data_IF_703380684128
#
_entry.id   IF_703380684128
#
_cell.length_a   1.000
_cell.length_b   1.000
_cell.length_c   1.000
_cell.angle_alpha   90.00
_cell.angle_beta   90.00
_cell.angle_gamma   90.00
#
_symmetry.space_group_name_H-M   'P 1'
#
loop_
_entity.id
_entity.type
_entity.pdbx_description
1 polymer ?
#
# COMPACT_ATOMS: atom_id res chain seq x y z
N UNK A 1 -26.00 16.66 16.83
CA UNK A 1 -25.56 15.75 15.92
C UNK A 1 -25.68 14.08 16.23
N UNK A 2 -25.89 13.31 15.07
CA UNK A 2 -25.70 12.59 15.51
C UNK A 2 -24.97 11.52 14.15
N UNK A 3 -24.28 10.18 13.89
CA UNK A 3 -23.32 9.67 13.46
C UNK A 3 -23.99 9.25 11.94
N UNK A 4 -25.76 9.22 11.42
CA UNK A 4 -26.22 9.28 10.03
C UNK A 4 -25.84 11.03 9.97
N UNK A 5 -25.48 11.81 10.21
CA UNK A 5 -25.96 13.60 10.11
C UNK A 5 -24.14 13.37 9.80
N UNK A 6 -23.36 13.16 10.40
CA UNK A 6 -21.71 12.88 9.82
C UNK A 6 -21.50 12.36 8.31
N UNK A 7 -22.37 10.87 8.33
CA UNK A 7 -22.38 10.12 6.83
C UNK A 7 -22.63 10.79 5.99
N UNK A 8 -23.68 11.40 6.24
CA UNK A 8 -24.44 12.50 5.14
C UNK A 8 -23.85 13.63 4.65
N UNK A 9 -23.15 14.51 5.58
CA UNK A 9 -22.22 15.41 5.36
C UNK A 9 -21.05 15.11 4.52
N UNK A 10 -20.43 14.00 4.92
CA UNK A 10 -18.74 13.28 4.61
C UNK A 10 -19.15 13.12 2.94
N UNK A 11 -20.04 12.25 2.60
CA UNK A 11 -20.81 11.41 1.33
C UNK A 11 -21.15 13.44 0.28
N UNK A 12 -21.76 14.18 1.11
CA UNK A 12 -21.50 15.27 0.18
C UNK A 12 -20.28 15.83 -0.19
N UNK A 13 -19.65 15.82 0.71
CA UNK A 13 -18.48 16.44 0.75
C UNK A 13 -17.64 15.51 -0.66
N UNK A 14 -17.38 14.38 -0.39
CA UNK A 14 -16.74 13.51 -1.38
C UNK A 14 -17.12 13.49 -2.42
N UNK A 15 -18.63 13.68 -2.77
CA UNK A 15 -19.06 14.14 -4.41
C UNK A 15 -19.57 15.17 -4.87
N UNK A 16 -18.93 16.41 -3.78
CA UNK A 16 -19.22 17.87 -4.00
C UNK A 16 -20.28 18.33 -4.88
N UNK A 17 -21.49 17.72 -4.32
CA UNK A 17 -22.78 17.58 -4.54
C UNK A 17 -23.73 17.03 -3.52
N UNK A 18 -24.74 18.04 -3.28
CA UNK A 18 -25.95 17.40 -2.23
C UNK A 18 -26.50 16.72 -3.12
N UNK A 19 -27.25 16.65 -4.09
CA UNK A 19 -28.11 16.16 -5.00
C UNK A 19 -27.87 14.78 -5.62
N UNK A 20 -26.05 14.20 -5.49
CA UNK A 20 -25.80 13.05 -6.01
C UNK A 20 -25.43 12.38 -4.61
N UNK A 21 -25.01 13.14 -3.38
CA UNK A 21 -25.04 12.17 -2.22
C UNK A 21 -26.86 11.34 -2.11
N UNK A 22 -27.64 12.82 -1.98
CA UNK A 22 -28.69 12.30 -1.95
C UNK A 22 -29.38 11.30 -2.82
N UNK A 23 -29.11 11.12 -3.46
CA UNK A 23 -29.32 9.86 -4.59
C UNK A 23 -28.26 8.40 -4.17
N UNK A 24 -27.28 9.11 -3.95
CA UNK A 24 -26.38 7.82 -3.25
C UNK A 24 -27.08 7.02 -2.26
N UNK A 25 -27.89 8.08 -1.35
CA UNK A 25 -28.06 7.60 -0.03
C UNK A 25 -29.90 7.46 -0.16
N UNK A 26 -30.29 7.56 -1.38
CA UNK A 26 -31.96 7.08 -1.58
C UNK A 26 -32.79 7.96 -0.58
N UNK A 27 -32.72 9.27 -0.44
CA UNK A 27 -32.87 9.73 -0.21
C UNK A 27 -33.43 11.21 -0.74
N UNK A 28 -34.51 12.18 -0.20
CA UNK A 28 -34.51 13.48 -0.83
C UNK A 28 -33.18 14.44 -0.64
N UNK A 29 -32.61 14.90 -1.75
CA UNK A 29 -32.41 16.70 -1.80
C UNK A 29 -32.42 17.54 -0.44
N UNK A 30 -33.95 17.88 -0.63
CA UNK A 30 -33.99 18.57 0.70
C UNK A 30 -33.62 18.05 2.02
N UNK A 31 -33.83 16.64 2.08
CA UNK A 31 -33.03 16.03 3.54
C UNK A 31 -32.22 16.32 4.03
N UNK A 32 -31.03 15.84 2.99
CA UNK A 32 -29.56 16.14 3.08
C UNK A 32 -29.18 17.84 3.42
N UNK A 33 -30.37 18.27 2.53
CA UNK A 33 -29.76 19.98 3.08
C UNK A 33 -29.86 20.19 4.08
N UNK A 34 -30.73 19.83 4.75
CA UNK A 34 -31.64 20.18 6.12
C UNK A 34 -31.01 19.60 7.15
N UNK A 35 -30.03 18.54 6.93
CA UNK A 35 -29.32 17.82 7.66
C UNK A 35 -27.69 18.42 7.68
N UNK A 36 -27.31 18.99 6.66
CA UNK A 36 -26.01 19.61 6.63
C UNK A 36 -26.35 21.30 7.17
N UNK A 37 -27.50 21.87 7.25
CA UNK A 37 -27.83 23.03 7.58
C UNK A 37 -28.06 23.05 9.46
N UNK A 38 -28.80 22.02 9.55
CA UNK A 38 -28.43 21.88 11.06
C UNK A 38 -27.11 21.45 11.78
N UNK A 39 -26.56 20.89 11.04
CA UNK A 39 -24.73 20.71 11.72
C UNK A 39 -24.30 21.50 11.48
N UNK A 40 -24.54 22.80 10.44
CA UNK A 40 -23.72 23.94 10.64
C UNK A 40 -24.27 24.99 11.80
N UNK A 41 -25.73 25.05 12.05
CA UNK A 41 -26.31 25.04 13.42
C UNK A 41 -25.41 25.49 14.35
N UNK A 42 -25.54 23.55 14.65
CA UNK A 42 -25.22 23.26 16.19
C UNK A 42 -23.94 23.28 16.12
N UNK A 43 -22.91 23.88 14.85
CA UNK A 43 -21.36 24.57 15.00
C UNK A 43 -21.25 25.56 15.55
N UNK A 44 -21.77 26.27 14.96
CA UNK A 44 -22.02 27.53 14.80
C UNK A 44 -21.43 28.69 13.42
N UNK A 45 -20.84 27.65 12.47
CA UNK A 45 -19.82 27.94 11.67
C UNK A 45 -20.57 27.28 10.24
N UNK A 46 -20.56 28.29 9.14
CA UNK A 46 -20.31 27.25 7.80
C UNK A 46 -19.58 26.25 7.24
N UNK A 47 -19.76 25.15 6.73
CA UNK A 47 -18.69 23.74 6.13
C UNK A 47 -18.65 23.82 4.88
N UNK A 48 -19.38 24.66 4.10
CA UNK A 48 -19.65 24.80 2.82
C UNK A 48 -19.70 26.15 1.88
N UNK A 49 -18.53 26.09 0.96
CA UNK A 49 -19.20 26.98 0.48
C UNK A 49 -19.90 26.71 -0.93
N UNK A 50 -20.35 27.78 -1.77
CA UNK A 50 -21.42 27.50 -2.89
C UNK A 50 -20.16 27.98 -4.34
N UNK A 51 -19.82 27.44 -4.63
CA UNK A 51 -19.01 27.72 -6.28
C UNK A 51 -19.59 27.36 -7.36
N UNK A 52 -20.68 28.31 -8.11
CA UNK A 52 -20.60 28.22 -9.24
C UNK A 52 -22.21 27.33 -9.55
N UNK A 53 -21.83 25.84 -8.88
CA UNK A 53 -23.23 24.95 -9.10
C UNK A 53 -22.74 23.59 -8.25
N UNK A 54 -21.78 23.97 -7.67
CA UNK A 54 -20.83 22.95 -6.57
C UNK A 54 -20.40 23.44 -5.11
N UNK A 55 -20.73 22.85 -4.56
CA UNK A 55 -20.16 22.77 -2.84
C UNK A 55 -18.83 22.63 -2.98
N UNK A 56 -18.22 23.05 -2.19
CA UNK A 56 -16.78 22.80 -2.03
C UNK A 56 -16.51 23.19 -0.07
N UNK A 57 -15.89 22.27 0.38
CA UNK A 57 -15.52 22.30 1.60
C UNK A 57 -14.76 23.88 1.95
N UNK A 58 -14.95 24.74 2.90
CA UNK A 58 -14.02 25.79 3.37
C UNK A 58 -13.14 25.09 4.26
N UNK A 59 -12.54 25.65 4.87
CA UNK A 59 -11.39 25.72 6.14
C UNK A 59 -11.76 24.87 7.24
N UNK A 60 -13.50 25.43 7.81
CA UNK A 60 -14.09 24.59 8.65
C UNK A 60 -14.86 23.53 8.33
N UNK A 61 -15.29 23.53 7.58
CA UNK A 61 -15.73 22.22 6.75
C UNK A 61 -14.59 20.95 6.63
N UNK A 62 -13.41 21.55 5.78
CA UNK A 62 -12.08 20.62 6.06
C UNK A 62 -11.65 19.55 7.01
N UNK A 63 -11.72 21.08 8.37
CA UNK A 63 -11.50 20.53 9.66
C UNK A 63 -12.53 19.72 10.19
N UNK A 64 -13.79 19.24 9.78
CA UNK A 64 -14.64 18.81 10.10
C UNK A 64 -14.77 17.31 9.38
N UNK A 65 -14.75 17.78 8.25
CA UNK A 65 -14.95 16.38 7.12
C UNK A 65 -13.81 15.27 7.95
N UNK A 66 -12.73 15.83 8.21
CA UNK A 66 -11.71 14.82 8.95
C UNK A 66 -11.97 14.09 9.86
N UNK A 67 -12.65 14.83 10.75
CA UNK A 67 -12.87 14.11 12.25
C UNK A 67 -13.77 13.72 11.61
N UNK A 68 -14.71 14.10 11.16
CA UNK A 68 -16.25 13.22 10.86
C UNK A 68 -16.48 11.85 10.18
N UNK A 69 -14.86 11.56 9.45
CA UNK A 69 -14.71 10.89 8.87
C UNK A 69 -14.18 9.31 9.29
N UNK A 70 -13.31 10.13 10.33
CA UNK A 70 -12.67 8.95 11.01
C UNK A 70 -13.85 8.47 12.17
N UNK A 71 -14.77 9.52 12.59
CA UNK A 71 -16.00 9.07 13.47
C UNK A 71 -16.72 7.89 12.75
N UNK A 72 -17.27 8.26 11.71
CA UNK A 72 -18.02 7.26 10.92
C UNK A 72 -17.18 5.95 10.40
N UNK A 73 -15.84 6.05 10.06
CA UNK A 73 -15.07 4.78 9.72
C UNK A 73 -14.70 4.07 11.06
N UNK A 74 -14.90 4.45 11.77
CA UNK A 74 -14.47 3.92 13.18
C UNK A 74 -16.20 3.24 13.72
N UNK A 75 -17.50 3.58 13.45
CA UNK A 75 -18.71 3.41 13.61
C UNK A 75 -18.74 2.06 12.63
N UNK A 76 -18.50 2.10 11.55
CA UNK A 76 -18.45 0.72 10.55
C UNK A 76 -17.42 -0.55 11.24
N UNK A 77 -16.54 -0.17 11.38
CA UNK A 77 -15.03 -0.59 12.32
C UNK A 77 -15.81 -1.69 13.14
N UNK A 78 -16.32 -1.45 14.14
CA UNK A 78 -17.23 -1.65 15.46
C UNK A 78 -17.73 -2.58 14.84
N UNK A 79 -18.95 -2.28 14.22
CA UNK A 79 -19.45 -3.35 13.33
C UNK A 79 -19.04 -4.47 13.10
N UNK A 80 -18.21 -4.36 12.13
CA UNK A 80 -17.27 -5.31 11.60
C UNK A 80 -16.54 -6.23 12.32
N UNK A 81 -16.40 -5.52 13.42
CA UNK A 81 -15.36 -6.02 14.71
C UNK A 81 -16.10 -7.06 15.18
N UNK A 82 -17.48 -6.84 16.05
CA UNK A 82 -18.34 -7.50 16.58
C UNK A 82 -18.61 -8.72 15.40
N UNK A 83 -19.28 -8.59 14.55
CA UNK A 83 -18.96 -9.47 13.56
C UNK A 83 -18.43 -10.83 13.25
N UNK A 84 -16.98 -10.44 12.51
CA UNK A 84 -15.93 -11.11 13.12
C UNK A 84 -16.00 -11.51 14.65
N UNK A 85 -16.12 -11.24 15.60
CA UNK A 85 -16.04 -11.97 16.66
C UNK A 85 -16.83 -13.05 16.94
N UNK A 86 -17.98 -13.04 16.52
CA UNK A 86 -19.58 -14.03 16.24
C UNK A 86 -19.31 -15.18 15.72
N UNK A 87 -17.91 -14.84 14.92
CA UNK A 87 -17.72 -16.18 13.64
C UNK A 87 -16.28 -16.96 14.21
N UNK A 88 -16.44 -17.60 14.74
CA UNK A 88 -14.83 -18.43 15.02
C UNK A 88 -13.46 -18.49 14.92
N UNK A 89 -13.90 -18.42 13.41
CA UNK A 89 -12.26 -18.33 12.52
C UNK A 89 -12.52 -17.75 11.25
N UNK A 90 -13.15 -17.24 10.65
CA UNK A 90 -13.14 -16.75 9.40
C UNK A 90 -13.08 -14.92 9.50
N UNK A 91 -11.83 -14.35 9.20
CA UNK A 91 -12.16 -12.83 9.01
C UNK A 91 -11.35 -12.54 7.78
N UNK A 92 -11.65 -11.13 7.48
CA UNK A 92 -11.53 -10.48 6.33
C UNK A 92 -10.55 -9.45 6.61
N UNK A 93 -9.03 -9.68 6.48
CA UNK A 93 -8.39 -8.09 6.27
C UNK A 93 -7.92 -7.77 4.99
N UNK A 94 -7.72 -6.81 5.46
CA UNK A 94 -7.82 -5.73 4.08
C UNK A 94 -5.99 -5.09 4.43
N UNK A 95 -5.32 -5.63 3.42
CA UNK A 95 -4.06 -5.16 3.37
C UNK A 95 -3.79 -4.52 2.05
N UNK A 96 -3.29 -3.34 2.16
CA UNK A 96 -2.73 -2.39 0.85
C UNK A 96 -1.19 -2.75 0.56
N UNK A 97 -0.59 -2.67 -0.46
CA UNK A 97 0.63 -2.64 -0.92
C UNK A 97 1.45 -1.74 -2.48
N UNK A 98 2.65 -1.65 -2.17
CA UNK A 98 3.08 -1.05 -3.14
C UNK A 98 3.86 -1.93 -4.28
N UNK A 99 4.24 -2.55 -3.39
CA UNK A 99 5.39 -3.45 -3.97
C UNK A 99 4.67 -5.35 -4.03
N UNK A 100 4.58 -5.61 -4.61
CA UNK A 100 3.87 -7.39 -4.73
C UNK A 100 4.70 -8.06 -5.23
N UNK A 101 6.23 -7.94 -4.81
CA UNK A 101 7.14 -9.00 -4.97
C UNK A 101 7.48 -9.97 -4.05
N UNK A 102 6.36 -9.93 -2.63
CA UNK A 102 6.59 -10.67 -1.43
C UNK A 102 5.14 -11.08 -1.44
N UNK A 103 3.74 -10.75 -1.96
CA UNK A 103 2.61 -10.79 -1.75
C UNK A 103 2.07 -12.62 -2.04
N UNK A 104 2.45 -12.99 -3.49
CA UNK A 104 2.40 -14.49 -4.17
C UNK A 104 2.95 -15.61 -2.47
N UNK A 105 4.27 -15.45 -2.11
CA UNK A 105 4.77 -16.40 -1.16
C UNK A 105 3.90 -15.89 0.49
N UNK A 106 3.32 -14.34 0.69
CA UNK A 106 2.70 -14.64 2.10
C UNK A 106 1.33 -15.11 1.79
N UNK A 107 0.53 -14.32 0.58
CA UNK A 107 -0.46 -14.65 0.09
C UNK A 107 -1.12 -16.73 0.74
N UNK A 108 0.16 -17.50 -0.41
CA UNK A 108 0.60 -18.82 0.20
C UNK A 108 -0.10 -19.44 1.63
N UNK A 109 0.98 -18.46 2.35
CA UNK A 109 1.03 -19.42 3.58
C UNK A 109 0.12 -18.73 5.10
N UNK A 110 -0.38 -17.62 4.35
CA UNK A 110 -1.71 -17.04 4.71
C UNK A 110 -2.94 -18.43 4.56
N UNK A 111 -2.83 -18.58 3.51
CA UNK A 111 -4.57 -19.07 2.69
C UNK A 111 -3.82 -20.88 3.51
N UNK A 112 -2.57 -20.85 3.59
CA UNK A 112 -2.40 -22.45 4.29
C UNK A 112 -2.48 -22.55 5.93
N UNK A 113 -2.39 -21.18 6.61
CA UNK A 113 -2.44 -21.15 7.62
C UNK A 113 -3.93 -20.64 7.96
N UNK A 114 -5.07 -20.07 7.27
CA UNK A 114 -6.19 -19.64 7.91
C UNK A 114 -6.97 -20.00 6.79
N UNK A 115 -7.27 -20.83 6.00
CA UNK A 115 -7.91 -21.36 4.77
C UNK A 115 -9.87 -20.95 4.69
N UNK A 116 -9.98 -20.44 6.15
CA UNK A 116 -11.25 -20.15 5.66
C UNK A 116 -11.62 -18.38 5.41
N UNK A 117 -10.50 -17.76 6.35
CA UNK A 117 -10.57 -16.55 6.02
C UNK A 117 -10.04 -15.76 4.92
N UNK A 118 -10.43 -14.17 4.62
CA UNK A 118 -9.97 -13.90 3.59
C UNK A 118 -8.82 -12.25 3.65
N UNK A 119 -8.14 -12.59 2.60
CA UNK A 119 -7.17 -11.57 2.29
C UNK A 119 -7.42 -10.52 1.38
N UNK A 120 -7.89 -9.33 1.54
CA UNK A 120 -8.58 -8.63 0.88
C UNK A 120 -6.91 -7.77 0.22
N UNK A 121 -6.17 -7.92 -0.88
CA UNK A 121 -5.23 -7.36 -1.23
C UNK A 121 -5.53 -6.28 -2.35
N UNK A 122 -4.88 -4.69 -1.79
CA UNK A 122 -5.02 -4.01 -3.07
C UNK A 122 -3.97 -3.24 -3.47
N UNK A 123 -3.08 -3.48 -4.70
CA UNK A 123 -2.59 -1.96 -4.93
C UNK A 123 -2.80 -0.55 -4.49
N UNK A 124 -2.25 -0.19 -4.49
CA UNK A 124 -1.91 1.42 -3.95
C UNK A 124 -0.85 2.32 -3.80
N UNK A 125 -1.06 3.79 -4.32
CA UNK A 125 0.46 4.33 -4.05
C UNK A 125 0.34 5.00 -3.09
N UNK A 126 1.56 5.40 -2.56
CA UNK A 126 1.83 5.84 -0.66
C UNK A 126 1.10 6.63 -0.45
N UNK A 127 0.55 7.75 -0.85
CA UNK A 127 -0.26 8.71 -0.68
C UNK A 127 -1.86 8.24 -0.35
N UNK A 128 -1.86 7.18 -0.77
CA UNK A 128 -3.60 6.43 -0.78
C UNK A 128 -3.34 5.31 0.42
N UNK A 129 -2.37 4.98 0.52
CA UNK A 129 -1.82 3.97 1.52
C UNK A 129 -1.63 4.53 3.06
N UNK A 130 -1.64 6.00 2.81
CA UNK A 130 -1.26 6.86 4.54
C UNK A 130 -2.47 6.93 4.19
N UNK A 131 -3.23 7.59 3.28
CA UNK A 131 -4.71 8.20 3.90
C UNK A 131 -5.67 7.24 3.90
N UNK A 132 -5.57 5.63 3.63
CA UNK A 132 -6.65 4.35 4.00
C UNK A 132 -6.24 4.16 5.14
N UNK A 133 -5.18 4.29 5.67
CA UNK A 133 -4.58 3.33 7.01
C UNK A 133 -5.19 4.85 8.11
N UNK A 134 -4.70 6.00 7.89
CA UNK A 134 -4.94 7.05 8.55
C UNK A 134 -7.07 6.83 8.80
N UNK A 135 -7.44 7.03 7.78
CA UNK A 135 -8.85 7.07 8.53
C UNK A 135 -9.73 5.54 8.21
N UNK A 136 -9.12 4.02 8.51
CA UNK A 136 -9.31 3.23 8.44
C UNK A 136 -10.03 2.30 7.75
N UNK A 137 -9.81 3.01 6.30
CA UNK A 137 -10.12 1.96 5.09
C UNK A 137 -9.50 1.13 5.19
N UNK A 138 -8.66 0.71 5.29
CA UNK A 138 -7.54 -0.51 5.58
C UNK A 138 -6.81 -0.75 6.83
N UNK A 139 -6.45 -2.00 6.99
CA UNK A 139 -6.13 -2.30 8.24
C UNK A 139 -4.71 -2.32 7.89
N UNK A 140 -4.10 -2.66 7.54
CA UNK A 140 -2.72 -2.96 7.31
C UNK A 140 -1.91 -2.20 5.46
N UNK A 141 -0.76 -2.69 5.63
CA UNK A 141 0.25 -2.28 4.57
C UNK A 141 1.27 -2.49 4.41
N UNK A 142 1.65 -3.54 3.22
CA UNK A 142 3.12 -4.03 3.18
C UNK A 142 3.82 -2.77 1.94
N UNK A 143 4.70 -1.97 2.60
CA UNK A 143 5.07 -0.80 1.81
C UNK A 143 7.01 -1.37 1.76
N UNK A 144 7.29 -0.65 0.90
CA UNK A 144 8.88 -0.31 0.50
C UNK A 144 8.94 1.01 -0.07
N UNK A 145 9.84 1.97 1.39
CA UNK A 145 10.30 1.98 2.09
C UNK A 145 8.82 1.80 3.31
N UNK A 146 9.57 1.60 4.20
CA UNK A 146 8.63 2.07 5.71
C UNK A 146 7.93 3.56 5.70
N UNK A 147 6.79 3.38 5.97
CA UNK A 147 6.14 5.40 5.99
C UNK A 147 6.86 6.03 7.11
N UNK A 148 7.62 6.48 6.80
CA UNK A 148 8.05 8.01 8.37
C UNK A 148 7.33 8.33 8.99
N UNK A 149 7.60 8.30 10.00
CA UNK A 149 7.01 9.25 11.50
C UNK A 149 6.74 10.79 10.71
N UNK A 150 7.08 11.42 9.82
CA UNK A 150 6.78 12.67 9.09
C UNK A 150 6.31 12.90 8.63
N UNK A 151 6.07 11.56 8.01
CA UNK A 151 5.04 11.40 6.47
C UNK A 151 3.54 11.07 7.10
N UNK A 152 3.33 10.49 8.16
CA UNK A 152 2.23 10.14 9.33
C UNK A 152 2.49 10.04 10.55
N UNK A 153 2.24 11.17 11.37
CA UNK A 153 1.87 10.71 13.09
C UNK A 153 1.17 9.19 13.91
N UNK A 154 0.01 9.02 12.78
CA UNK A 154 -0.96 8.05 13.17
C UNK A 154 -0.17 6.74 12.47
N UNK A 155 0.26 6.16 11.87
CA UNK A 155 1.22 5.01 11.32
C UNK A 155 2.32 4.92 12.83
N UNK A 156 2.55 3.54 12.31
CA UNK A 156 3.61 2.75 12.97
C UNK A 156 3.90 1.62 11.66
N UNK A 157 5.39 1.54 11.41
CA UNK A 157 5.55 0.73 10.29
C UNK A 157 6.22 0.74 11.23
N UNK A 158 6.42 -0.76 11.07
CA UNK A 158 7.36 -2.43 11.91
C UNK A 158 8.17 -2.71 10.40
N UNK A 159 9.55 -2.48 10.71
CA UNK A 159 10.63 -3.10 9.14
C UNK A 159 10.39 -4.53 9.92
N UNK A 160 9.58 -5.45 8.88
CA UNK A 160 9.87 -6.68 8.79
C UNK A 160 10.56 -7.07 7.95
N UNK A 161 11.21 -6.47 6.89
CA UNK A 161 12.22 -7.29 6.00
C UNK A 161 13.09 -6.56 5.76
N UNK A 162 14.71 -6.63 5.12
CA UNK A 162 15.99 -5.97 4.78
C UNK A 162 16.02 -7.03 3.50
N UNK A 163 15.68 -6.60 2.15
CA UNK A 163 15.98 -7.12 1.16
C UNK A 163 17.16 -6.91 0.55
N UNK A 164 18.50 -7.68 0.46
CA UNK A 164 19.62 -7.30 -0.33
C UNK A 164 19.30 -6.60 -1.99
N UNK A 165 18.09 -8.03 -2.65
CA UNK A 165 17.64 -7.79 -4.21
C UNK A 165 18.83 -8.75 -4.79
N UNK A 166 18.22 -8.78 -6.12
CA UNK A 166 18.09 -9.34 -7.12
C UNK A 166 18.50 -8.38 -8.37
N UNK A 167 18.97 -8.78 -9.46
CA UNK A 167 18.72 -8.40 -11.21
C UNK A 167 18.36 -9.70 -11.98
N UNK A 168 17.33 -9.23 -12.42
CA UNK A 168 16.88 -10.08 -14.00
C UNK A 168 17.33 -9.79 -15.09
N UNK A 169 17.88 -10.94 -15.48
CA UNK A 169 18.71 -11.14 -17.06
C UNK A 169 18.87 -12.26 -17.49
N UNK A 170 18.73 -12.47 -19.14
CA UNK A 170 18.25 -12.91 -19.77
C UNK A 170 19.79 -13.90 -20.24
N UNK A 171 19.66 -15.07 -20.44
CA UNK A 171 20.86 -16.22 -20.35
C UNK A 171 22.27 -15.51 -21.56
N UNK A 172 21.99 -14.83 -22.40
CA UNK A 172 23.37 -14.17 -23.23
C UNK A 172 23.40 -13.05 -22.58
N UNK A 173 23.18 -12.48 -22.14
CA UNK A 173 23.22 -11.62 -21.14
C UNK A 173 24.77 -11.49 -20.61
N UNK A 174 25.78 -10.68 -20.68
CA UNK A 174 27.34 -10.94 -20.14
C UNK A 174 26.88 -10.75 -18.62
N UNK A 175 26.06 -10.22 -18.09
CA UNK A 175 25.77 -10.46 -16.44
C UNK A 175 25.39 -11.92 -15.60
N UNK A 176 24.92 -12.56 -17.27
CA UNK A 176 24.46 -14.03 -16.46
C UNK A 176 25.60 -14.99 -16.28
N UNK A 177 26.39 -14.60 -16.30
CA UNK A 177 27.60 -15.78 -16.21
C UNK A 177 28.54 -15.76 -14.52
N UNK A 178 27.46 -14.13 -13.86
CA UNK A 178 28.32 -13.74 -13.00
C UNK A 178 27.49 -14.30 -11.77
N UNK A 179 28.20 -14.87 -10.60
CA UNK A 179 27.17 -15.41 -8.97
C UNK A 179 26.60 -13.85 -8.42
N UNK A 180 27.56 -12.54 -8.50
CA UNK A 180 27.12 -11.29 -8.09
C UNK A 180 27.43 -10.54 -8.87
N UNK A 181 27.08 -9.66 -8.92
CA UNK A 181 26.90 -7.92 -9.50
C UNK A 181 27.12 -6.62 -8.87
N UNK A 182 28.29 -5.92 -8.60
CA UNK A 182 28.17 -5.18 -8.22
C UNK A 182 27.30 -3.23 -8.88
N UNK A 183 26.98 -2.45 -8.46
CA UNK A 183 26.85 -0.87 -9.15
C UNK A 183 27.34 -0.87 -10.32
N UNK A 184 28.73 -0.80 -10.41
CA UNK A 184 29.34 -0.57 -11.73
C UNK A 184 29.18 -1.71 -12.89
N UNK A 185 28.70 -3.21 -12.47
CA UNK A 185 28.05 -3.67 -13.34
C UNK A 185 26.78 -3.26 -13.97
N UNK A 186 25.36 -2.99 -13.18
CA UNK A 186 24.62 -2.38 -13.37
C UNK A 186 24.69 -1.35 -14.30
N UNK A 187 25.56 -0.28 -14.20
CA UNK A 187 25.02 1.37 -14.58
C UNK A 187 24.87 1.01 -16.43
N UNK A 188 25.97 -0.12 -17.21
CA UNK A 188 26.28 -0.01 -18.77
C UNK A 188 24.81 -0.33 -18.99
N UNK A 189 23.69 -0.95 -18.25
CA UNK A 189 22.23 -1.99 -18.96
C UNK A 189 21.78 -0.86 -18.72
N UNK A 190 20.70 -0.40 -19.82
CA UNK A 190 19.19 0.26 -19.75
C UNK A 190 18.29 -0.75 -18.59
N UNK A 191 17.31 -0.26 -17.91
CA UNK A 191 16.33 -0.27 -16.80
C UNK A 191 15.52 -0.93 -17.51
N UNK A 192 14.43 -2.21 -16.78
CA UNK A 192 12.83 -2.04 -16.88
C UNK A 192 12.65 -1.89 -15.34
N UNK A 193 11.72 -1.06 -15.13
CA UNK A 193 11.57 -0.62 -14.14
C UNK A 193 9.76 -0.36 -13.41
N UNK A 194 9.53 -0.24 -12.25
CA UNK A 194 8.16 0.42 -11.76
C UNK A 194 8.16 2.08 -12.19
N UNK A 195 6.87 2.41 -12.54
CA UNK A 195 6.99 3.93 -12.34
C UNK A 195 7.41 4.42 -11.59
N UNK A 196 8.16 6.18 -11.71
CA UNK A 196 7.50 6.95 -10.56
C UNK A 196 6.62 7.23 -9.53
N UNK A 197 7.10 7.20 -8.14
CA UNK A 197 5.84 6.97 -7.08
C UNK A 197 5.89 5.87 -6.45
N UNK A 198 6.39 4.60 -7.16
CA UNK A 198 6.35 3.76 -7.06
C UNK A 198 7.63 3.11 -5.85
N UNK A 199 7.13 2.63 -4.27
CA UNK A 199 7.98 2.09 -3.76
C UNK A 199 9.28 1.54 -4.40
N UNK A 200 9.62 0.78 -5.44
CA UNK A 200 10.10 -0.02 -6.03
C UNK A 200 11.28 1.06 -6.82
N UNK A 201 10.91 1.85 -7.46
CA UNK A 201 11.23 2.87 -8.34
C UNK A 201 12.04 3.61 -7.44
N UNK A 202 11.47 4.35 -6.03
CA UNK A 202 11.96 5.41 -5.38
C UNK A 202 13.40 4.63 -4.45
N UNK A 203 13.09 3.75 -4.52
CA UNK A 203 13.96 2.63 -3.99
C UNK A 203 15.60 2.42 -4.78
N UNK A 204 15.40 2.36 -5.58
CA UNK A 204 16.54 1.91 -7.05
C UNK A 204 17.11 3.14 -7.49
N UNK A 205 16.08 4.35 -7.47
CA UNK A 205 16.84 6.04 -7.96
C UNK A 205 17.59 6.24 -6.79
N UNK A 206 17.20 6.11 -5.57
CA UNK A 206 18.04 6.11 -4.83
C UNK A 206 19.15 5.62 -4.62
N UNK A 207 19.28 4.33 -4.49
CA UNK A 207 20.15 3.60 -4.67
C UNK A 207 21.18 3.68 -6.10
N UNK A 208 20.76 4.25 -7.07
CA UNK A 208 21.91 4.53 -8.03
C UNK A 208 22.19 6.40 -7.96
N UNK A 209 21.52 7.10 -7.04
CA UNK A 209 22.11 8.32 -6.96
C UNK A 209 23.27 8.28 -5.75
N UNK A 210 22.80 7.54 -4.34
CA UNK A 210 23.90 7.15 -3.80
C UNK A 210 25.28 7.10 -4.37
N UNK A 211 25.34 6.23 -5.30
CA UNK A 211 26.82 5.54 -5.92
C UNK A 211 27.08 6.77 -7.40
N UNK A 212 25.86 8.03 -7.00
CA UNK A 212 26.48 9.20 -8.41
C UNK A 212 26.05 9.01 -9.40
N UNK A 213 25.05 8.18 -9.81
CA UNK A 213 24.34 7.56 -11.00
C UNK A 213 23.04 7.59 -10.79
N UNK A 214 22.27 7.48 -12.22
CA UNK A 214 21.13 7.64 -12.84
C UNK A 214 20.60 6.71 -13.73
N UNK A 215 19.74 5.84 -13.40
CA UNK A 215 19.23 4.70 -14.08
C UNK A 215 18.71 4.81 -15.60
N UNK A 216 19.14 4.21 -16.82
CA UNK A 216 19.03 4.29 -17.98
C UNK A 216 17.53 3.87 -18.10
N UNK A 217 16.35 4.27 -17.72
CA UNK A 217 15.26 3.76 -17.95
C UNK A 217 14.33 3.15 -19.39
N UNK A 218 14.47 2.54 -19.85
CA UNK A 218 13.81 2.15 -21.61
C UNK A 218 12.08 1.29 -21.18
N UNK A 219 11.55 0.90 -20.13
CA UNK A 219 10.68 0.51 -20.16
C UNK A 219 10.04 0.73 -18.43
N UNK A 220 8.53 1.17 -18.44
CA UNK A 220 8.22 1.13 -16.93
C UNK A 220 7.03 0.30 -16.97
N UNK A 221 6.74 -0.75 -15.83
CA UNK A 221 5.49 -1.10 -15.27
C UNK A 221 6.03 -1.98 -14.31
N UNK A 222 4.28 -1.72 -13.44
CA UNK A 222 4.34 -2.41 -12.36
C UNK A 222 3.93 -3.83 -12.46
N UNK A 223 3.75 -4.44 -13.70
CA UNK A 223 2.97 -6.01 -14.05
C UNK A 223 4.61 -6.39 -13.67
N UNK A 224 4.49 -7.43 -13.21
CA UNK A 224 5.54 -8.26 -13.01
C UNK A 224 5.98 -9.00 -14.20
N UNK A 225 4.76 -10.02 -14.71
CA UNK A 225 5.20 -10.38 -15.98
C UNK A 225 5.25 -9.89 -17.24
N UNK A 226 4.70 -8.38 -17.43
CA UNK A 226 5.52 -7.24 -18.44
C UNK A 226 6.75 -7.30 -18.45
N UNK A 227 7.03 -6.71 -17.40
CA UNK A 227 8.64 -6.57 -16.71
C UNK A 227 9.74 -8.08 -17.31
N UNK A 228 9.02 -9.32 -16.82
CA UNK A 228 9.54 -10.43 -17.55
C UNK A 228 9.92 -10.65 -18.60
N UNK A 229 8.89 -10.31 -19.62
CA UNK A 229 8.80 -10.51 -21.04
C UNK A 229 9.76 -9.50 -21.51
N UNK A 230 9.92 -8.44 -20.81
CA UNK A 230 10.72 -7.08 -21.64
C UNK A 230 12.16 -7.68 -21.58
N UNK A 231 12.51 -8.32 -20.23
CA UNK A 231 13.87 -8.57 -19.78
C UNK A 231 13.99 -9.76 -20.73
N UNK A 232 13.59 -10.88 -20.55
CA UNK A 232 14.03 -12.25 -21.37
C UNK A 232 13.33 -12.84 -22.48
N UNK A 233 12.34 -11.87 -23.29
CA UNK A 233 11.86 -12.17 -24.83
C UNK A 233 12.35 -10.96 -25.23
N UNK A 234 12.03 -9.44 -24.85
CA UNK A 234 12.32 -8.55 -25.80
C UNK A 234 13.49 -8.30 -25.98
N UNK A 235 14.20 -8.63 -24.28
CA UNK A 235 15.64 -8.16 -24.40
C UNK A 235 15.82 -6.64 -23.83
N UNK A 236 15.08 -5.92 -23.68
CA UNK A 236 15.04 -4.64 -23.85
C UNK A 236 15.90 -4.04 -22.54
N UNK A 237 16.50 -5.06 -21.40
CA UNK A 237 17.34 -4.29 -20.27
C UNK A 237 17.73 -5.37 -19.08
N UNK A 238 17.78 -4.93 -18.01
CA UNK A 238 18.08 -5.29 -16.89
C UNK A 238 17.00 -5.38 -15.74
N UNK A 239 16.18 -6.40 -15.11
CA UNK A 239 15.37 -5.56 -14.12
C UNK A 239 15.99 -6.22 -12.77
N UNK A 240 15.37 -5.02 -11.65
CA UNK A 240 15.76 -5.26 -10.41
C UNK A 240 14.57 -5.99 -9.66
N UNK A 241 14.77 -7.28 -8.86
CA UNK A 241 14.13 -8.08 -8.15
C UNK A 241 13.96 -8.54 -6.81
N UNK A 242 13.08 -8.76 -6.23
CA UNK A 242 13.30 -9.12 -4.66
C UNK A 242 14.57 -10.29 -4.17
N UNK A 243 15.90 -10.54 -3.58
CA UNK A 243 16.42 -11.67 -3.08
C UNK A 243 15.68 -13.11 -3.35
N UNK A 244 14.06 -13.23 -3.07
CA UNK A 244 13.99 -14.19 -2.34
C UNK A 244 14.14 -15.01 -4.02
N UNK A 245 13.43 -14.18 -4.74
CA UNK A 245 13.55 -14.59 -6.35
C UNK A 245 14.65 -15.69 -6.84
N UNK A 246 15.74 -15.24 -6.36
CA UNK A 246 17.01 -16.09 -6.59
C UNK A 246 16.21 -17.87 -6.36
N UNK A 247 15.67 -18.13 -5.54
CA UNK A 247 15.26 -19.46 -4.97
C UNK A 247 13.61 -19.51 -5.60
N UNK A 248 13.27 -18.68 -6.38
CA UNK A 248 12.14 -18.96 -6.99
C UNK A 248 12.13 -20.21 -8.41
N UNK A 249 11.65 -21.43 -8.37
CA UNK A 249 11.90 -22.68 -9.46
C UNK A 249 11.29 -21.59 -10.66
N UNK A 250 11.36 -20.83 -11.01
CA UNK A 250 10.50 -20.77 -12.26
C UNK A 250 11.37 -19.79 -12.67
N UNK A 251 11.81 -18.53 -12.15
CA UNK A 251 12.70 -17.41 -12.63
C UNK A 251 14.01 -16.99 -11.72
N UNK A 252 14.59 -18.42 -10.63
CA UNK A 252 15.59 -18.45 -10.06
C UNK A 252 16.63 -18.44 -11.11
N UNK A 253 16.58 -19.26 -11.89
CA UNK A 253 17.95 -19.28 -13.35
C UNK A 253 18.26 -18.03 -13.82
N UNK A 254 17.20 -16.88 -13.68
CA UNK A 254 17.42 -15.69 -14.75
C UNK A 254 18.27 -14.84 -13.78
N UNK A 255 18.03 -14.97 -12.58
CA UNK A 255 18.21 -13.70 -11.48
C UNK A 255 19.65 -14.08 -10.86
N UNK A 256 20.09 -12.56 -10.41
CA UNK A 256 21.56 -12.90 -9.64
C UNK A 256 21.58 -12.03 -8.49
N UNK A 257 22.49 -12.12 -7.58
CA UNK A 257 22.26 -11.36 -6.65
C UNK A 257 23.37 -9.81 -7.04
N UNK A 258 22.47 -9.35 -6.16
CA UNK A 258 23.28 -7.75 -5.91
C UNK A 258 24.36 -7.89 -4.79
N UNK A 259 24.97 -7.45 -4.99
CA UNK A 259 26.50 -6.53 -4.12
C UNK A 259 26.78 -5.27 -4.00
N UNK A 260 25.33 -4.70 -3.69
CA UNK A 260 25.05 -2.84 -3.76
C UNK A 260 25.18 -2.86 -2.58
N UNK A 261 25.77 -2.00 -1.89
CA UNK A 261 26.05 -1.86 -0.78
C UNK A 261 24.56 -1.51 -0.30
N UNK A 262 23.94 -1.42 0.78
CA UNK A 262 22.67 -1.35 1.63
C UNK A 262 21.53 -2.11 0.81
N UNK A 263 20.67 -2.64 1.31
CA UNK A 263 19.46 -3.39 1.01
C UNK A 263 18.73 -2.89 -0.25
N UNK A 264 18.55 -3.63 -1.20
CA UNK A 264 17.66 -2.97 -2.47
C UNK A 264 16.24 -2.28 -2.11
N UNK A 265 15.68 -2.62 -0.74
CA UNK A 265 14.83 -2.37 0.43
C UNK A 265 14.66 -2.63 1.54
N UNK A 266 14.17 -2.08 2.36
CA UNK A 266 13.64 -1.55 3.49
C UNK A 266 11.77 -2.08 4.06
N UNK A 267 10.90 -3.14 3.76
CA UNK A 267 9.53 -3.76 3.97
C UNK A 267 9.53 -3.16 5.47
N UNK A 268 8.47 -2.40 4.99
CA UNK A 268 7.43 -2.16 6.43
C UNK A 268 6.19 -2.70 5.96
N UNK A 269 5.87 -3.04 7.40
CA UNK A 269 4.73 -3.26 8.09
C UNK A 269 3.39 -2.42 8.96
N UNK A 270 2.63 -1.69 7.96
CA UNK A 270 2.41 -0.40 8.52
C UNK A 270 0.77 -0.57 8.97
N UNK A 271 0.26 0.08 10.01
CA UNK A 271 -0.75 0.05 10.42
C UNK A 271 -1.02 1.83 11.13
N UNK A 272 -2.37 1.72 11.41
CA UNK A 272 -2.76 3.08 12.39
C UNK A 272 -2.66 2.49 13.75
N UNK A 273 -1.65 3.31 14.40
CA UNK A 273 -1.45 2.87 15.86
C UNK A 273 -2.31 3.35 16.85
N UNK A 274 -3.29 4.27 16.80
CA UNK A 274 -4.46 4.80 17.57
C UNK A 274 -5.65 3.58 17.32
N UNK A 275 -5.44 3.08 16.21
CA UNK A 275 -6.87 2.20 15.79
C UNK A 275 -6.89 0.80 16.85
N UNK A 276 -7.52 0.85 17.69
CA UNK A 276 -7.78 -1.01 18.83
C UNK A 276 -7.95 -2.00 17.75
N UNK A 277 -6.94 -2.86 18.06
CA UNK A 277 -6.70 -4.14 16.90
C UNK A 277 -7.94 -5.19 17.37
N UNK A 278 -8.67 -5.08 16.75
CA UNK A 278 -9.78 -6.91 16.84
C UNK A 278 -8.46 -7.73 17.22
N UNK A 279 -9.24 -9.01 17.34
CA UNK A 279 -8.54 -10.20 17.03
C UNK A 279 -8.29 -10.60 15.74
N UNK A 280 -8.39 -10.12 14.77
CA UNK A 280 -8.17 -10.47 13.35
C UNK A 280 -6.70 -9.62 12.91
N UNK A 281 -6.67 -8.43 13.39
CA UNK A 281 -5.71 -7.72 13.38
C UNK A 281 -4.84 -8.01 14.08
N UNK A 282 -4.93 -8.99 15.68
CA UNK A 282 -3.78 -9.19 15.90
C UNK A 282 -3.11 -10.33 15.48
N UNK A 283 -4.18 -11.73 15.12
CA UNK A 283 -3.52 -12.83 13.97
C UNK A 283 -3.27 -12.45 12.91
N UNK A 284 -3.40 -11.45 12.24
CA UNK A 284 -2.72 -11.39 10.91
C UNK A 284 -1.78 -10.69 10.95
N UNK A 285 -1.14 -9.46 12.07
CA UNK A 285 -0.20 -9.07 12.64
C UNK A 285 0.87 -9.95 13.01
N UNK A 286 0.27 -11.12 13.86
CA UNK A 286 1.59 -11.84 14.59
C UNK A 286 2.09 -12.98 13.00
N UNK A 287 1.31 -13.42 12.27
CA UNK A 287 1.35 -14.18 11.30
C UNK A 287 2.03 -13.68 10.01
N UNK A 288 1.78 -11.76 10.11
CA UNK A 288 2.61 -11.49 8.55
C UNK A 288 4.19 -10.84 9.42
N UNK A 289 4.09 -11.11 10.15
CA UNK A 289 5.73 -10.61 11.19
C UNK A 289 6.75 -12.18 11.40
N UNK A 290 5.95 -13.02 11.68
CA UNK A 290 6.70 -14.70 11.73
C UNK A 290 7.12 -14.70 10.25
N UNK A 291 5.52 -14.70 9.28
CA UNK A 291 6.12 -15.07 8.34
C UNK A 291 7.67 -14.29 7.45
N UNK A 292 7.72 -12.55 7.87
CA UNK A 292 8.59 -11.98 7.27
C UNK A 292 10.09 -12.38 8.08
N UNK A 293 9.86 -13.21 9.16
CA UNK A 293 10.86 -13.64 9.71
C UNK A 293 11.83 -14.50 9.60
N UNK A 294 10.91 -15.19 9.00
CA UNK A 294 11.39 -16.84 8.11
C UNK A 294 12.14 -16.46 6.72
N UNK A 295 11.50 -15.64 6.24
CA UNK A 295 11.62 -14.80 4.49
C UNK A 295 12.81 -14.60 4.95
N UNK A 296 13.18 -13.58 6.02
CA UNK A 296 14.70 -13.07 6.36
C UNK A 296 15.91 -14.10 6.54
N UNK A 297 15.75 -15.00 7.13
CA UNK A 297 16.57 -16.15 7.48
C UNK A 297 16.32 -16.63 5.79
N UNK A 298 15.94 -16.78 4.90
CA UNK A 298 15.86 -17.51 3.60
C UNK A 298 16.96 -16.29 2.97
N UNK A 299 16.89 -14.93 2.72
CA UNK A 299 17.61 -14.09 2.57
C UNK A 299 18.96 -13.99 2.39
N UNK A 300 19.31 -14.07 4.08
CA UNK A 300 20.41 -13.92 4.64
C UNK A 300 20.82 -15.58 4.39
N UNK A 301 20.40 -16.93 3.88
CA UNK A 301 20.92 -17.79 3.56
C UNK A 301 21.76 -17.88 1.96
N UNK A 302 21.28 -16.76 1.44
CA UNK A 302 21.84 -16.74 -0.09
C UNK A 302 22.70 -15.39 -0.75
#
# INVERSE_FOLDING_TARGET
MELKDLRYFCLAAELGSITRAAETLGVSQPFVTKVINRLEEELGTQLFDINKRRIVLNTNGEFFYKGAKDIVTRADTLVGDILAMQDQAEFTTTLLYNNAGYLGALNSAFMARFPKSVLSETYAMRSDIISKLNTGMAEFAIELPPIAQDESKMIESVTVLRDTGSVMVPPDHPLFKKDYVTMEDLVPYPVVIAPKGSGMRDTIDAVYAKHGYTPNVVYETNDMDLQQRAVLVDKRGIAFMSAIHVKDPLISQYCRRTRVDHAFGVVGLSYNKFRPFTASMKEFKHFAVGFFAELQKLIDAV
#
